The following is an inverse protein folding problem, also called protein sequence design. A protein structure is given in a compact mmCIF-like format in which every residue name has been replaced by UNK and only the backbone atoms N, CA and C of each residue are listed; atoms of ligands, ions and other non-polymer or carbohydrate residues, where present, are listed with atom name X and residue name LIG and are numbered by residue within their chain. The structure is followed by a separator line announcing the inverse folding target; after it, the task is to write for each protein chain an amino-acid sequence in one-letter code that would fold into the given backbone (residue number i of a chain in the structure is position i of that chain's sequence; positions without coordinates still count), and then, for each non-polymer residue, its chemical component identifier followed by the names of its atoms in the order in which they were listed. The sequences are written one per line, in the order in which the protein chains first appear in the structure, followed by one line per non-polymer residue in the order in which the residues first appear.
data_IF_770399171113
#
_entry.id   IF_770399171113
#
_cell.length_a   1.000
_cell.length_b   1.000
_cell.length_c   1.000
_cell.angle_alpha   90.00
_cell.angle_beta   90.00
_cell.angle_gamma   90.00
#
_symmetry.space_group_name_H-M   'P 1'
#
loop_
_entity.id
_entity.type
_entity.pdbx_description
1 polymer ?
#
# COMPACT_ATOMS: atom_id res chain seq x y z
N UNK A 1 -15.76 -25.59 7.33
CA UNK A 1 -16.38 -24.31 7.00
C UNK A 1 -14.45 -23.94 7.28
N UNK A 2 -13.24 -23.68 6.20
CA UNK A 2 -12.57 -23.02 6.21
C UNK A 2 -12.11 -21.80 6.90
N UNK A 3 -11.36 -21.40 8.29
CA UNK A 3 -11.26 -20.48 8.72
C UNK A 3 -9.55 -19.71 7.69
N UNK A 4 -10.05 -19.52 6.99
CA UNK A 4 -8.57 -18.76 6.13
C UNK A 4 -8.11 -17.44 7.14
N UNK A 5 -7.01 -17.79 7.58
CA UNK A 5 -6.39 -17.23 8.62
C UNK A 5 -5.61 -15.98 7.82
N UNK A 6 -6.21 -14.65 7.87
CA UNK A 6 -5.60 -13.62 6.75
C UNK A 6 -4.55 -13.30 7.63
N UNK A 7 -3.38 -13.59 6.75
CA UNK A 7 -2.12 -12.93 7.62
C UNK A 7 -2.10 -11.26 7.41
N UNK A 8 -1.31 -10.31 8.61
CA UNK A 8 -1.43 -9.19 8.23
C UNK A 8 -0.92 -8.37 7.25
N UNK A 9 0.10 -9.00 6.53
CA UNK A 9 0.85 -8.50 5.35
C UNK A 9 -0.53 -8.71 4.15
N UNK A 10 -1.09 -10.15 4.33
CA UNK A 10 -2.09 -10.80 2.90
C UNK A 10 -3.13 -9.12 3.33
N UNK A 11 -3.58 -8.45 4.12
CA UNK A 11 -4.33 -7.36 4.71
C UNK A 11 -4.39 -6.33 4.12
N UNK A 12 -2.79 -5.35 3.84
CA UNK A 12 -1.99 -4.41 3.63
C UNK A 12 -1.80 -4.24 2.27
N UNK A 13 -2.00 -5.34 1.60
CA UNK A 13 -1.91 -5.61 0.03
C UNK A 13 -3.63 -5.77 -0.39
N UNK A 14 -4.31 -6.25 0.62
CA UNK A 14 -5.84 -6.03 -0.03
C UNK A 14 -6.33 -4.39 -0.10
N UNK A 15 -5.92 -3.78 1.32
CA UNK A 15 -5.93 -2.12 1.10
C UNK A 15 -5.50 -1.52 0.15
N UNK A 16 -4.25 -2.28 -0.15
CA UNK A 16 -3.68 -1.45 -1.27
C UNK A 16 -4.48 -1.41 -2.74
N UNK A 17 -4.49 -3.04 -2.81
CA UNK A 17 -5.56 -3.11 -4.28
C UNK A 17 -6.66 -2.59 -4.20
N UNK A 18 -7.72 -2.20 -2.98
CA UNK A 18 -8.61 -1.79 -2.92
C UNK A 18 -8.51 -0.21 -3.27
N UNK A 19 -7.25 0.38 -3.15
CA UNK A 19 -7.28 1.67 -3.15
C UNK A 19 -6.80 2.12 -4.30
N UNK A 20 -5.86 1.25 -4.88
CA UNK A 20 -5.66 1.20 -6.44
C UNK A 20 -7.12 0.61 -7.42
N UNK A 21 -7.28 -0.02 -6.93
CA UNK A 21 -8.95 -0.17 -7.92
C UNK A 21 -10.05 0.56 -7.72
N UNK A 22 -10.20 1.46 -6.23
CA UNK A 22 -11.06 2.67 -6.19
C UNK A 22 -10.56 3.87 -7.58
N UNK A 23 -9.12 4.38 -6.86
CA UNK A 23 -8.61 5.05 -8.01
C UNK A 23 -8.97 4.99 -9.42
N UNK A 24 -8.84 3.75 -9.72
CA UNK A 24 -8.69 3.18 -11.52
C UNK A 24 -10.33 3.59 -11.97
N UNK A 25 -11.24 3.13 -10.78
CA UNK A 25 -12.35 3.08 -11.06
C UNK A 25 -12.97 4.54 -11.03
N UNK A 26 -12.48 5.76 -10.33
CA UNK A 26 -12.78 7.13 -10.45
C UNK A 26 -12.67 7.57 -11.58
N UNK A 27 -10.93 7.43 -11.98
CA UNK A 27 -10.83 8.06 -13.08
C UNK A 27 -11.48 7.50 -14.37
N UNK A 28 -11.81 5.94 -14.53
CA UNK A 28 -12.91 5.51 -15.71
C UNK A 28 -13.84 6.28 -15.55
N UNK A 29 -14.75 6.46 -14.06
CA UNK A 29 -15.98 6.84 -14.64
C UNK A 29 -16.18 8.38 -14.92
N UNK A 30 -14.86 9.01 -14.35
CA UNK A 30 -14.40 10.55 -15.03
C UNK A 30 -14.50 10.77 -16.23
N UNK A 31 -13.59 9.65 -16.93
CA UNK A 31 -13.15 9.62 -18.43
C UNK A 31 -14.11 9.41 -19.42
N UNK A 32 -15.53 8.19 -18.98
CA UNK A 32 -16.58 8.23 -19.31
C UNK A 32 -17.80 9.40 -19.19
N UNK A 33 -17.77 9.48 -18.03
CA UNK A 33 -19.25 10.56 -18.11
C UNK A 33 -18.56 12.47 -17.79
N UNK A 34 -17.32 12.42 -17.46
CA UNK A 34 -16.84 13.61 -17.90
C UNK A 34 -17.22 14.42 -16.39
N UNK A 35 -18.26 13.90 -15.32
CA UNK A 35 -18.27 14.13 -14.24
C UNK A 35 -17.91 13.92 -12.89
N UNK A 36 -17.08 14.53 -12.21
CA UNK A 36 -15.96 13.95 -10.89
C UNK A 36 -17.18 13.24 -10.06
N UNK A 37 -17.22 12.34 -9.59
CA UNK A 37 -17.55 11.61 -8.64
C UNK A 37 -16.80 11.42 -7.13
N UNK A 38 -17.29 11.82 -6.58
CA UNK A 38 -17.05 11.72 -5.14
C UNK A 38 -16.67 10.43 -4.18
N UNK A 39 -17.76 9.84 -4.77
CA UNK A 39 -17.88 8.05 -4.00
C UNK A 39 -16.56 6.90 -4.37
N UNK A 40 -16.12 7.12 -5.40
CA UNK A 40 -14.61 6.86 -5.70
C UNK A 40 -13.44 6.89 -4.96
N UNK A 41 -13.39 8.52 -5.06
CA UNK A 41 -12.04 9.68 -4.38
C UNK A 41 -12.28 9.02 -2.91
N UNK A 42 -13.45 9.57 -2.36
CA UNK A 42 -13.88 9.25 -0.76
C UNK A 42 -13.20 7.51 -0.36
N UNK A 43 -13.67 6.59 -1.45
CA UNK A 43 -13.65 5.06 -1.18
C UNK A 43 -11.60 4.84 -1.28
N UNK A 44 -10.91 5.24 -2.46
CA UNK A 44 -10.12 5.45 -2.29
C UNK A 44 -9.32 5.87 -1.02
N UNK A 45 -9.44 7.11 -1.16
CA UNK A 45 -8.38 7.87 -0.04
C UNK A 45 -8.63 7.47 1.57
N UNK A 46 -9.85 6.47 1.89
CA UNK A 46 -10.31 5.63 2.94
C UNK A 46 -9.39 4.57 3.43
N UNK A 47 -9.23 3.35 1.92
CA UNK A 47 -8.40 2.66 1.40
C UNK A 47 -6.86 3.17 1.81
N UNK A 48 -6.15 4.33 1.67
CA UNK A 48 -5.14 4.56 1.52
C UNK A 48 -4.87 4.78 2.81
N UNK A 49 -5.63 6.04 3.70
CA UNK A 49 -5.45 5.87 5.02
C UNK A 49 -5.32 4.57 6.26
N UNK A 50 -6.52 3.82 6.00
CA UNK A 50 -6.11 2.25 6.11
C UNK A 50 -4.81 1.45 6.19
N UNK A 51 -4.86 1.30 4.67
CA UNK A 51 -3.31 1.14 4.36
C UNK A 51 -2.51 1.31 4.92
N UNK A 52 -2.08 2.54 5.26
CA UNK A 52 -0.98 3.81 6.03
C UNK A 52 -1.25 2.94 6.98
N UNK A 53 -2.34 3.44 7.73
CA UNK A 53 -2.18 2.88 9.61
C UNK A 53 -1.76 1.27 9.52
N UNK A 54 -2.16 0.25 9.35
CA UNK A 54 -1.99 -0.90 8.91
C UNK A 54 -0.69 -1.38 8.82
N UNK A 55 0.40 -0.35 7.59
CA UNK A 55 1.90 -0.49 7.38
C UNK A 55 2.29 0.12 8.82
N UNK A 56 2.26 1.36 8.95
CA UNK A 56 2.68 1.98 10.40
C UNK A 56 2.39 0.52 11.66
N UNK A 57 1.56 0.16 11.65
CA UNK A 57 1.59 -0.66 12.99
C UNK A 57 2.15 -1.90 12.54
N UNK A 58 2.26 -2.70 11.38
CA UNK A 58 3.75 -4.17 11.01
C UNK A 58 4.92 -2.85 11.51
N UNK A 59 4.89 -2.24 10.67
CA UNK A 59 6.47 -1.47 11.28
C UNK A 59 6.94 -1.32 12.86
N UNK A 60 5.96 -1.27 13.46
CA UNK A 60 5.89 -0.58 15.23
C UNK A 60 6.10 -2.26 15.35
N UNK A 61 5.79 -3.35 15.05
CA UNK A 61 5.24 -4.49 15.68
C UNK A 61 6.82 -5.20 15.41
N UNK A 62 7.52 -4.82 14.17
CA UNK A 62 8.64 -5.25 13.79
C UNK A 62 9.74 -4.86 14.90
N UNK A 63 9.79 -3.26 14.93
CA UNK A 63 10.49 -2.85 15.58
C UNK A 63 10.63 -3.47 17.12
N UNK A 64 9.60 -3.45 17.58
CA UNK A 64 9.49 -3.93 19.36
C UNK A 64 9.14 -5.39 19.34
N UNK A 65 8.74 -6.16 18.29
CA UNK A 65 9.46 -7.83 18.74
C UNK A 65 9.99 -8.31 18.45
N UNK A 66 11.39 -7.46 17.53
CA UNK A 66 12.83 -8.00 16.98
C UNK A 66 12.05 -9.80 15.58
N UNK A 67 11.00 -9.48 15.54
CA UNK A 67 10.61 -10.98 14.74
C UNK A 67 10.47 -10.28 13.53
N UNK A 68 11.01 -11.69 12.98
CA UNK A 68 11.49 -12.12 11.43
C UNK A 68 9.76 -11.85 10.89
N UNK A 69 8.94 -11.12 10.84
CA UNK A 69 8.15 -10.83 9.96
C UNK A 69 8.52 -10.88 8.63
N UNK A 70 7.38 -11.09 7.68
CA UNK A 70 7.91 -11.50 6.40
C UNK A 70 8.12 -9.37 5.65
N UNK A 71 9.22 -9.14 6.43
CA UNK A 71 9.38 -7.76 6.40
C UNK A 71 9.87 -7.65 4.30
N UNK A 72 10.88 -8.65 3.67
CA UNK A 72 10.63 -8.73 2.24
C UNK A 72 9.26 -8.46 1.51
N UNK A 73 7.69 -8.82 2.05
CA UNK A 73 6.67 -8.39 1.53
C UNK A 73 6.77 -6.83 1.47
N UNK A 74 6.35 -6.28 2.61
CA UNK A 74 6.28 -5.07 2.82
C UNK A 74 7.06 -4.39 1.79
N UNK A 75 8.90 -4.70 1.79
CA UNK A 75 9.72 -4.71 0.80
C UNK A 75 9.13 -4.16 -0.23
N UNK A 76 8.51 -5.72 -0.85
CA UNK A 76 8.01 -5.32 -2.39
C UNK A 76 6.74 -4.20 -2.59
N UNK A 77 6.30 -3.64 -1.54
CA UNK A 77 5.43 -2.41 -1.87
C UNK A 77 6.43 -1.15 -1.84
N UNK A 78 7.75 -1.40 -2.20
CA UNK A 78 8.74 -0.23 -2.52
C UNK A 78 9.17 -0.53 -3.95
N UNK A 79 8.74 -1.21 -4.63
CA UNK A 79 8.68 -1.34 -6.46
C UNK A 79 7.55 -0.40 -6.63
N UNK A 80 6.57 -0.20 -6.14
CA UNK A 80 5.84 0.47 -6.73
C UNK A 80 5.99 2.16 -6.46
N UNK A 81 6.98 2.27 -5.59
CA UNK A 81 7.85 3.95 -5.47
C UNK A 81 8.66 4.08 -6.62
N UNK A 82 9.14 3.51 -7.59
CA UNK A 82 9.34 3.95 -8.93
C UNK A 82 8.47 3.85 -9.88
N UNK A 83 7.13 4.03 -9.34
CA UNK A 83 6.26 4.71 -10.11
C UNK A 83 5.76 5.87 -9.90
N UNK A 84 6.36 6.22 -9.14
CA UNK A 84 6.46 8.05 -8.65
C UNK A 84 7.79 8.73 -9.35
N UNK A 85 8.81 7.52 -10.55
CA UNK A 85 9.85 8.45 -11.12
C UNK A 85 8.89 9.60 -12.20
N UNK A 86 7.69 8.82 -12.65
CA UNK A 86 6.81 8.99 -13.48
C UNK A 86 6.61 10.88 -13.25
N UNK A 87 6.36 11.51 -14.17
CA UNK A 87 6.22 12.91 -14.37
C UNK A 87 5.06 13.45 -12.81
N UNK A 88 4.23 12.20 -13.74
CA UNK A 88 2.75 12.65 -13.50
C UNK A 88 2.08 12.48 -12.00
N UNK A 89 3.28 11.29 -10.76
CA UNK A 89 3.02 10.79 -9.70
C UNK A 89 4.17 11.56 -8.51
N UNK A 90 5.52 12.16 -8.95
CA UNK A 90 5.86 12.72 -8.69
C UNK A 90 6.53 12.37 -7.47
N UNK A 91 7.69 13.28 -6.82
CA UNK A 91 8.17 12.55 -5.56
C UNK A 91 8.03 12.16 -4.23
N UNK A 92 6.73 12.70 -4.04
CA UNK A 92 5.92 12.49 -2.73
C UNK A 92 5.70 10.56 -3.10
N UNK A 93 5.75 9.98 -3.84
CA UNK A 93 5.25 9.10 -4.22
C UNK A 93 6.59 7.62 -4.57
N UNK A 94 7.65 8.50 -4.78
CA UNK A 94 8.90 7.74 -4.17
C UNK A 94 8.98 7.64 -3.25
N UNK A 95 8.71 8.56 -2.10
CA UNK A 95 9.36 8.89 -1.30
C UNK A 95 8.58 8.17 0.00
N UNK A 96 7.30 8.06 -0.37
CA UNK A 96 6.45 7.03 0.61
C UNK A 96 7.01 5.76 0.31
N UNK A 97 6.33 5.15 -1.06
CA UNK A 97 6.73 3.59 -1.13
C UNK A 97 7.97 3.82 -1.16
N UNK A 98 9.03 3.88 -1.42
CA UNK A 98 10.72 3.69 -1.96
C UNK A 98 10.83 3.35 -0.41
N UNK A 99 10.44 4.27 0.29
CA UNK A 99 10.82 3.93 2.00
C UNK A 99 10.59 2.49 2.48
N UNK A 100 9.93 1.74 2.04
CA UNK A 100 9.06 0.48 1.83
C UNK A 100 10.62 -0.88 1.29
N UNK A 101 10.83 -0.29 0.29
CA UNK A 101 11.98 -0.85 -0.12
C UNK A 101 13.05 -1.10 0.11
N UNK A 102 13.62 -0.22 1.36
CA UNK A 102 14.69 -0.06 2.61
C UNK A 102 14.17 -1.43 3.48
N UNK A 103 13.42 -1.54 3.83
CA UNK A 103 13.14 -2.30 4.70
C UNK A 103 13.22 -3.57 4.38
N UNK A 104 13.14 -4.21 3.08
CA UNK A 104 13.01 -5.45 2.62
C UNK A 104 15.48 -6.17 2.78
N UNK A 105 15.66 -4.87 3.03
CA UNK A 105 17.23 -4.75 2.86
C UNK A 105 17.59 -5.48 4.95
N UNK A 106 16.57 -4.75 5.63
CA UNK A 106 16.75 -5.44 7.22
C UNK A 106 16.27 -6.53 7.62
N UNK A 107 16.05 -7.56 6.43
CA UNK A 107 16.02 -8.98 6.96
C UNK A 107 17.04 -9.80 6.87
N UNK A 108 17.14 -9.85 8.65
CA UNK A 108 18.63 -10.58 8.94
C UNK A 108 18.05 -11.88 8.83
N UNK A 109 19.07 -12.77 7.55
CA UNK A 109 19.48 -13.82 7.83
C UNK A 109 19.49 -14.47 8.80
N UNK A 110 18.69 -15.60 9.94
CA UNK A 110 19.69 -15.72 10.85
C UNK A 110 20.26 -16.97 10.59
#
# INVERSE_FOLDING_TARGET
MFKIKLDHVTKIYTLFGLAVLSAVLHNAVYAFSGTEEPVFFILALIFVLAFTMAVIHEIILIIEKRAPANTWKLGFLGFFGLVGLIPSFGSGFLGFFGFFGLLSFFERKK
#
